data_IF_644733248665
#
_entry.id   IF_644733248665
#
_cell.length_a   1.000
_cell.length_b   1.000
_cell.length_c   1.000
_cell.angle_alpha   90.00
_cell.angle_beta   90.00
_cell.angle_gamma   90.00
#
_symmetry.space_group_name_H-M   'P 1'
#
loop_
_entity.id
_entity.type
_entity.pdbx_description
1 polymer ?
#
# COMPACT_ATOMS: atom_id res chain seq x y z
N UNK A 1 32.05 51.06 15.82
CA UNK A 1 31.40 50.27 16.95
C UNK A 1 30.04 49.76 16.51
N UNK A 2 29.29 47.84 16.92
CA UNK A 2 29.30 47.08 16.25
C UNK A 2 28.09 46.92 16.31
N UNK A 3 26.92 45.98 15.24
CA UNK A 3 27.30 44.61 15.80
C UNK A 3 27.21 43.58 14.01
N UNK A 4 28.20 42.90 14.31
CA UNK A 4 28.16 41.09 13.27
C UNK A 4 27.69 40.75 14.35
N UNK A 5 26.54 40.24 13.78
CA UNK A 5 26.18 38.65 14.16
C UNK A 5 25.66 37.89 13.08
N UNK A 6 26.30 37.10 12.25
CA UNK A 6 25.76 35.89 12.16
C UNK A 6 26.62 35.39 11.02
N UNK A 7 27.92 34.58 11.46
CA UNK A 7 28.72 34.28 9.89
C UNK A 7 27.93 33.13 9.35
N UNK A 8 28.14 33.06 7.93
CA UNK A 8 27.61 32.36 6.78
C UNK A 8 27.37 30.79 7.25
N UNK A 9 26.17 30.99 7.86
CA UNK A 9 25.29 29.62 9.09
C UNK A 9 25.85 27.93 7.74
N UNK A 10 26.64 27.09 8.22
CA UNK A 10 26.69 26.29 7.35
C UNK A 10 25.14 25.24 7.45
N UNK A 11 24.90 25.02 5.73
CA UNK A 11 23.76 24.03 6.13
C UNK A 11 23.63 23.11 7.11
N UNK A 12 23.13 22.79 8.14
CA UNK A 12 23.09 21.89 9.06
C UNK A 12 23.25 20.57 8.43
N UNK A 13 24.37 20.12 8.10
CA UNK A 13 24.71 18.77 7.52
C UNK A 13 24.35 17.51 8.76
N UNK A 14 22.89 17.32 8.71
CA UNK A 14 22.73 16.46 9.45
C UNK A 14 23.16 15.22 9.04
N UNK A 15 24.70 15.12 9.65
CA UNK A 15 25.45 13.57 9.60
C UNK A 15 24.52 12.63 9.93
N UNK A 16 23.74 11.54 9.07
CA UNK A 16 23.03 10.43 9.46
C UNK A 16 23.94 9.44 9.97
N UNK A 17 23.61 8.91 11.14
CA UNK A 17 24.19 7.88 11.61
C UNK A 17 24.22 6.88 10.37
N UNK A 18 25.36 6.33 10.25
CA UNK A 18 25.63 5.10 9.14
C UNK A 18 24.71 4.03 9.41
N UNK A 19 23.55 3.97 8.96
CA UNK A 19 22.99 2.99 8.52
C UNK A 19 23.36 1.69 7.69
N UNK A 20 23.65 0.13 8.42
CA UNK A 20 23.96 -0.30 7.68
C UNK A 20 23.08 -0.55 6.33
N UNK A 21 22.32 -0.03 6.10
CA UNK A 21 20.85 -0.21 5.37
C UNK A 21 21.64 0.23 3.86
N UNK A 22 20.49 -0.09 2.61
CA UNK A 22 20.67 0.80 1.32
C UNK A 22 20.43 2.61 1.55
N UNK A 23 21.44 3.24 0.43
CA UNK A 23 21.08 4.52 0.62
C UNK A 23 19.32 4.79 0.32
N UNK A 24 19.09 5.90 1.27
CA UNK A 24 17.95 6.39 1.24
C UNK A 24 17.45 6.82 -0.40
N UNK A 25 18.66 7.06 -1.28
CA UNK A 25 18.00 7.70 -2.94
C UNK A 25 17.61 6.26 -3.13
N UNK A 26 18.49 5.02 -3.07
CA UNK A 26 18.32 3.98 -3.88
C UNK A 26 16.96 3.42 -3.60
N UNK A 27 16.00 3.39 -2.46
CA UNK A 27 15.13 3.46 -1.58
C UNK A 27 14.29 4.08 -2.39
N UNK A 28 14.34 5.17 -2.80
CA UNK A 28 13.16 6.57 -3.16
C UNK A 28 13.52 6.00 -4.50
N UNK A 29 14.75 5.96 -5.59
CA UNK A 29 14.81 5.57 -7.00
C UNK A 29 13.47 3.76 -7.26
N UNK A 30 13.53 3.65 -6.31
CA UNK A 30 12.79 1.87 -6.43
C UNK A 30 11.62 2.18 -6.27
N UNK A 31 11.21 2.89 -5.35
CA UNK A 31 9.51 3.36 -5.42
C UNK A 31 8.85 4.36 -6.08
N UNK A 32 9.88 5.00 -6.69
CA UNK A 32 9.94 5.87 -8.18
C UNK A 32 9.61 5.07 -9.25
N UNK A 33 10.14 3.85 -9.67
CA UNK A 33 9.80 3.13 -10.77
C UNK A 33 8.42 2.01 -10.14
N UNK A 34 8.37 2.24 -8.92
CA UNK A 34 6.89 1.36 -9.02
C UNK A 34 5.80 1.96 -9.39
N UNK A 35 5.87 3.40 -8.91
CA UNK A 35 4.99 4.24 -9.21
C UNK A 35 4.90 4.73 -10.62
N UNK A 36 5.90 4.89 -11.33
CA UNK A 36 5.92 5.78 -13.11
C UNK A 36 6.16 4.56 -14.28
N UNK A 37 6.19 3.43 -13.72
CA UNK A 37 6.87 2.13 -14.79
C UNK A 37 5.34 1.19 -14.59
N UNK A 38 4.27 1.90 -14.82
CA UNK A 38 2.77 1.52 -15.27
C UNK A 38 2.87 0.10 -16.38
N UNK A 39 2.46 -0.91 -16.35
CA UNK A 39 3.00 -2.00 -17.43
C UNK A 39 1.53 -1.11 -18.35
N UNK A 40 2.48 -1.68 -19.63
CA UNK A 40 2.09 -0.98 -21.12
C UNK A 40 0.39 -1.53 -21.50
N UNK A 41 -0.40 -1.10 -21.45
CA UNK A 41 -1.77 -0.94 -22.45
C UNK A 41 -1.63 -3.06 -22.54
N UNK A 42 -3.10 -3.73 -22.01
CA UNK A 42 -2.56 -5.18 -22.78
C UNK A 42 -1.19 -5.82 -22.31
N UNK A 43 -0.77 -5.17 -21.18
CA UNK A 43 0.01 -5.86 -20.82
C UNK A 43 -0.55 -6.34 -19.08
N UNK A 44 -0.75 -7.81 -18.54
CA UNK A 44 -0.90 -8.30 -17.37
C UNK A 44 -0.30 -6.87 -16.27
N UNK A 45 -1.49 -7.30 -15.06
CA UNK A 45 -0.89 -5.97 -13.74
C UNK A 45 -0.31 -6.97 -13.12
N UNK A 46 0.87 -7.03 -12.20
CA UNK A 46 1.19 -7.98 -11.01
C UNK A 46 1.66 -7.16 -10.11
N UNK A 47 1.34 -7.84 -8.63
CA UNK A 47 2.06 -7.49 -8.04
C UNK A 47 3.43 -6.66 -7.48
N UNK A 48 3.83 -5.73 -7.12
CA UNK A 48 4.91 -4.72 -7.05
C UNK A 48 5.62 -5.51 -5.45
N UNK A 49 6.07 -6.59 -5.27
CA UNK A 49 6.84 -7.28 -4.18
C UNK A 49 8.36 -6.08 -4.09
N UNK A 50 8.96 -5.49 -4.65
CA UNK A 50 9.93 -5.18 -4.63
C UNK A 50 10.07 -3.31 -4.23
N UNK A 51 8.56 -2.83 -4.61
CA UNK A 51 7.93 -1.79 -3.64
C UNK A 51 7.67 -1.86 -2.41
N UNK A 52 7.12 -3.15 -1.96
CA UNK A 52 6.63 -3.52 -0.66
C UNK A 52 7.79 -3.81 0.07
N UNK A 53 8.99 -4.59 -0.19
CA UNK A 53 9.90 -4.81 0.30
C UNK A 53 10.91 -3.88 0.81
N UNK A 54 10.69 -3.07 -0.19
CA UNK A 54 11.43 -1.61 -0.35
C UNK A 54 10.58 -0.71 0.68
N UNK A 55 9.56 -0.92 0.88
CA UNK A 55 8.49 0.29 1.77
C UNK A 55 8.78 -0.56 3.49
N UNK A 56 8.83 -1.66 3.36
CA UNK A 56 9.03 -2.89 4.75
C UNK A 56 10.90 -1.97 5.44
N UNK A 57 11.92 -2.23 4.35
CA UNK A 57 13.03 -1.95 4.37
C UNK A 57 13.41 -0.14 5.19
N UNK A 58 12.14 0.54 4.62
CA UNK A 58 12.28 2.31 5.10
C UNK A 58 12.18 2.17 6.16
N UNK A 59 10.88 1.08 6.82
CA UNK A 59 10.09 1.29 8.05
C UNK A 59 10.68 0.36 8.97
N UNK A 60 11.70 -0.47 8.50
CA UNK A 60 12.50 -1.06 9.51
C UNK A 60 13.36 0.14 10.18
N UNK A 61 14.16 0.56 8.94
CA UNK A 61 15.17 1.56 9.32
C UNK A 61 14.83 2.92 10.17
N UNK A 62 13.49 3.17 10.48
CA UNK A 62 12.77 4.51 10.56
C UNK A 62 12.69 3.98 12.10
N UNK A 63 12.29 2.36 12.57
CA UNK A 63 12.26 2.03 13.81
C UNK A 63 12.98 2.48 15.00
N UNK A 64 14.25 2.10 14.82
CA UNK A 64 15.17 2.94 15.77
C UNK A 64 15.50 4.29 16.07
N UNK A 65 14.40 5.56 15.61
CA UNK A 65 15.17 6.54 15.14
C UNK A 65 14.14 6.99 16.10
N UNK A 66 14.74 8.19 16.58
CA UNK A 66 14.15 9.04 17.42
C UNK A 66 13.10 9.85 16.45
N UNK A 67 12.14 10.60 17.24
CA UNK A 67 11.18 10.80 16.65
C UNK A 67 11.38 12.71 15.62
N UNK A 68 12.54 13.05 15.78
CA UNK A 68 13.49 14.21 15.51
C UNK A 68 14.27 13.72 13.86
N UNK A 69 15.07 12.64 14.17
CA UNK A 69 15.23 12.07 13.36
C UNK A 69 14.62 11.27 12.04
N UNK A 70 13.45 10.63 12.56
CA UNK A 70 12.24 10.08 11.53
C UNK A 70 11.73 11.44 11.19
N UNK A 71 11.27 12.39 11.69
CA UNK A 71 10.94 13.66 10.68
C UNK A 71 11.87 13.77 9.32
N UNK A 72 13.48 14.24 10.20
CA UNK A 72 14.26 14.33 8.91
C UNK A 72 14.15 12.84 8.01
N UNK A 73 14.49 11.79 8.37
CA UNK A 73 13.83 10.73 7.53
C UNK A 73 12.85 10.85 6.53
N UNK A 74 11.71 11.01 7.05
CA UNK A 74 10.72 11.36 6.24
C UNK A 74 10.88 12.56 5.13
N UNK A 75 11.45 13.66 5.91
CA UNK A 75 11.25 14.91 5.13
C UNK A 75 12.54 14.39 3.68
N UNK A 76 13.57 13.72 3.86
CA UNK A 76 15.09 13.52 2.92
C UNK A 76 14.22 12.37 1.99
N UNK A 77 13.32 11.37 2.42
CA UNK A 77 12.61 10.38 1.50
C UNK A 77 11.71 11.12 0.46
N UNK A 78 10.80 12.50 0.82
CA UNK A 78 10.16 13.16 -0.11
C UNK A 78 10.90 13.86 -0.95
N UNK A 79 12.47 14.24 -0.14
CA UNK A 79 12.60 15.08 -1.08
C UNK A 79 13.55 14.79 -2.37
N UNK A 80 13.66 13.19 -1.91
CA UNK A 80 14.50 12.29 -2.99
C UNK A 80 13.45 11.83 -3.47
N UNK A 81 12.18 11.58 -3.86
CA UNK A 81 11.00 10.98 -4.46
C UNK A 81 10.73 12.84 -5.69
N UNK A 82 9.93 12.20 -6.88
CA UNK A 82 9.81 13.33 -7.70
C UNK A 82 8.46 13.90 -7.42
N UNK A 83 8.55 15.01 -8.21
CA UNK A 83 7.41 15.91 -7.53
C UNK A 83 6.21 15.16 -8.60
N UNK A 84 5.51 14.26 -8.11
CA UNK A 84 4.73 13.62 -8.33
C UNK A 84 3.02 14.24 -7.73
N UNK A 85 2.25 14.12 -8.80
CA UNK A 85 0.38 14.44 -9.24
C UNK A 85 -0.02 14.12 -7.47
N UNK A 86 -0.01 14.72 -6.71
CA UNK A 86 -1.13 14.26 -5.67
C UNK A 86 -1.72 13.85 -5.50
N UNK A 87 -2.85 14.09 -6.64
CA UNK A 87 -3.76 13.61 -6.65
C UNK A 87 -3.59 11.71 -7.23
N UNK A 88 -2.74 11.26 -7.56
CA UNK A 88 -2.77 9.98 -7.80
C UNK A 88 -2.88 9.25 -6.80
N UNK A 89 -3.50 8.27 -6.50
CA UNK A 89 -3.74 7.28 -5.83
C UNK A 89 -2.72 6.36 -5.12
N UNK A 90 -1.43 6.00 -5.89
CA UNK A 90 -0.42 5.58 -5.53
C UNK A 90 0.38 5.98 -4.67
N UNK A 91 0.21 7.35 -5.02
CA UNK A 91 0.97 8.76 -4.17
C UNK A 91 0.47 9.02 -3.17
N UNK A 92 -1.14 9.25 -3.23
CA UNK A 92 -1.20 9.07 -1.72
C UNK A 92 -1.04 8.02 -0.49
N UNK A 93 -1.11 7.06 -0.90
CA UNK A 93 -0.99 5.96 -0.26
C UNK A 93 0.51 6.22 0.25
N UNK A 94 1.48 6.06 -0.99
CA UNK A 94 2.59 6.20 -0.31
C UNK A 94 3.19 7.26 0.91
N UNK A 95 2.39 8.19 0.43
CA UNK A 95 2.68 9.12 1.50
C UNK A 95 1.98 9.06 3.00
N UNK A 96 0.94 8.51 2.42
CA UNK A 96 -0.42 7.79 3.87
C UNK A 96 0.89 7.12 4.29
N UNK A 97 1.54 6.45 3.73
CA UNK A 97 2.50 5.32 4.65
C UNK A 97 3.65 5.95 4.86
N UNK A 98 4.11 6.68 4.47
CA UNK A 98 5.36 7.97 5.03
C UNK A 98 4.98 8.08 6.22
N UNK A 99 4.04 9.17 6.30
CA UNK A 99 3.53 10.12 7.36
C UNK A 99 2.95 8.64 8.96
N UNK A 100 2.43 7.57 8.70
CA UNK A 100 2.00 6.76 9.49
C UNK A 100 2.65 5.60 10.24
N UNK A 101 3.67 4.98 8.85
CA UNK A 101 4.01 3.73 9.60
C UNK A 101 5.68 4.15 9.80
N UNK A 102 6.37 5.16 9.48
CA UNK A 102 7.52 5.88 9.70
C UNK A 102 8.35 6.18 11.12
N UNK A 103 8.80 5.96 11.70
CA UNK A 103 9.01 6.34 12.89
C UNK A 103 8.89 5.20 14.39
N UNK A 104 9.38 6.01 15.70
CA UNK A 104 9.32 5.31 16.63
C UNK A 104 7.89 5.06 17.32
N UNK A 105 7.43 3.96 17.84
CA UNK A 105 6.19 3.89 18.53
C UNK A 105 4.95 3.58 17.41
N UNK A 106 5.40 3.91 15.29
CA UNK A 106 4.01 4.03 14.64
C UNK A 106 3.80 2.46 14.10
N UNK A 107 2.48 1.88 14.06
CA UNK A 107 2.43 0.49 13.14
C UNK A 107 2.96 0.22 12.26
N UNK A 108 3.05 -1.24 12.32
CA UNK A 108 3.69 -1.68 11.14
C UNK A 108 2.93 -1.21 9.48
N UNK A 109 3.51 -1.45 8.60
CA UNK A 109 2.99 -0.71 7.26
C UNK A 109 1.68 -1.54 6.90
N UNK A 110 1.99 -3.06 7.29
CA UNK A 110 0.32 -3.95 7.03
C UNK A 110 -0.63 -3.53 7.91
N UNK A 111 -0.58 -3.60 9.26
CA UNK A 111 -1.53 -3.15 10.08
C UNK A 111 -2.34 -1.94 9.59
N UNK A 112 -1.31 -0.52 9.41
CA UNK A 112 -2.14 1.11 9.12
C UNK A 112 -2.79 0.39 7.36
N UNK A 113 -2.04 -0.14 6.72
CA UNK A 113 -3.06 -1.07 5.16
C UNK A 113 -4.10 -1.37 5.80
N UNK A 114 -4.09 -2.31 6.44
CA UNK A 114 -5.59 -3.06 6.50
C UNK A 114 -6.26 -1.93 7.20
N UNK A 115 -6.12 -0.71 8.21
CA UNK A 115 -7.29 -0.05 8.51
C UNK A 115 -7.49 1.19 7.29
N UNK A 116 -6.66 1.55 6.99
CA UNK A 116 -6.95 2.00 5.50
C UNK A 116 -8.14 1.53 4.13
N UNK A 117 -7.73 0.26 3.61
CA UNK A 117 -8.43 -0.92 2.75
C UNK A 117 -9.67 -1.16 3.80
N UNK A 118 -9.87 -1.26 5.18
CA UNK A 118 -11.28 -1.33 5.70
C UNK A 118 -11.88 -0.12 5.28
N UNK A 119 -11.53 0.97 5.74
CA UNK A 119 -12.19 2.34 5.44
C UNK A 119 -12.80 2.58 4.20
N UNK A 120 -11.73 1.89 3.16
CA UNK A 120 -12.10 2.49 1.77
C UNK A 120 -13.39 1.22 1.57
N UNK A 121 -13.35 0.04 2.03
CA UNK A 121 -14.25 -0.30 2.13
C UNK A 121 -15.58 -0.28 2.25
N UNK A 122 -16.03 0.44 2.86
CA UNK A 122 -16.99 1.69 3.12
C UNK A 122 -18.18 0.31 3.87
N UNK A 123 -17.79 -0.48 4.82
CA UNK A 123 -18.30 -1.49 5.66
C UNK A 123 -18.53 -1.07 6.56
N UNK A 124 -19.22 0.50 7.22
CA UNK A 124 -19.60 0.74 9.08
C UNK A 124 -20.60 0.02 9.49
N UNK A 125 -20.82 -1.62 9.26
CA UNK A 125 -21.93 -2.12 10.06
C UNK A 125 -21.05 -3.55 9.80
N UNK A 126 -19.84 -4.12 9.17
CA UNK A 126 -19.28 -5.09 8.73
C UNK A 126 -17.86 -5.54 10.19
N UNK A 127 -17.89 -5.66 10.86
CA UNK A 127 -16.88 -6.24 11.72
C UNK A 127 -15.81 -7.45 11.10
N UNK A 128 -14.83 -6.77 10.28
CA UNK A 128 -14.29 -8.00 9.90
C UNK A 128 -13.39 -9.29 10.37
N UNK A 129 -12.64 -8.90 11.72
CA UNK A 129 -12.42 -9.36 12.63
C UNK A 129 -11.73 -8.65 13.70
N UNK A 130 -12.21 -8.97 14.91
CA UNK A 130 -11.75 -8.24 15.92
C UNK A 130 -10.78 -9.29 16.49
N UNK A 131 -9.58 -8.45 17.04
CA UNK A 131 -8.39 -8.99 17.45
C UNK A 131 -8.25 -10.50 18.33
N UNK A 132 -7.87 -11.41 17.63
CA UNK A 132 -7.88 -12.80 18.15
C UNK A 132 -9.19 -13.19 17.62
N UNK A 133 -10.10 -13.67 16.41
CA UNK A 133 -10.79 -13.68 15.89
C UNK A 133 -10.22 -14.79 14.78
N UNK A 134 -11.07 -15.95 14.96
CA UNK A 134 -10.65 -16.78 13.45
C UNK A 134 -11.26 -16.07 11.99
N UNK A 135 -10.14 -16.74 11.00
CA UNK A 135 -10.68 -16.11 9.94
C UNK A 135 -12.07 -15.56 9.40
N UNK A 136 -12.19 -15.21 8.38
CA UNK A 136 -13.75 -14.80 8.03
C UNK A 136 -14.59 -16.09 7.57
N UNK A 137 -15.68 -16.54 7.70
CA UNK A 137 -15.93 -17.42 6.91
C UNK A 137 -16.07 -17.23 5.14
N UNK A 138 -16.11 -18.05 4.32
CA UNK A 138 -16.51 -17.85 3.07
C UNK A 138 -17.27 -16.17 2.41
N UNK A 139 -19.01 -16.77 3.36
CA UNK A 139 -19.93 -16.00 2.90
C UNK A 139 -19.06 -14.26 3.09
N UNK A 140 -18.59 -14.29 4.04
CA UNK A 140 -17.96 -13.11 4.62
C UNK A 140 -16.30 -12.69 3.56
N UNK A 141 -15.77 -13.55 3.21
CA UNK A 141 -14.72 -13.27 2.21
C UNK A 141 -15.26 -12.53 1.06
N UNK A 142 -15.59 -13.55 0.21
CA UNK A 142 -16.63 -13.50 -1.00
C UNK A 142 -17.15 -12.22 -1.02
N UNK A 143 -17.61 -11.62 -0.10
CA UNK A 143 -18.86 -10.36 0.37
C UNK A 143 -17.64 -9.02 0.19
N UNK A 144 -16.51 -9.29 0.51
CA UNK A 144 -15.89 -7.91 0.29
C UNK A 144 -14.88 -7.73 -1.08
N UNK A 145 -15.30 -8.67 -1.91
CA UNK A 145 -14.07 -8.64 -3.10
C UNK A 145 -14.52 -7.52 -3.97
N UNK A 146 -15.59 -7.47 -4.02
CA UNK A 146 -16.36 -6.75 -5.25
C UNK A 146 -16.30 -5.13 -4.81
N UNK A 147 -16.18 -4.85 -3.53
CA UNK A 147 -15.94 -3.33 -2.83
C UNK A 147 -14.24 -3.41 -2.74
N UNK A 148 -13.28 -4.32 -2.62
CA UNK A 148 -12.26 -4.33 -3.04
C UNK A 148 -11.77 -4.06 -4.40
N UNK A 149 -12.35 -4.47 -4.96
CA UNK A 149 -11.89 -4.31 -6.78
C UNK A 149 -12.15 -3.13 -7.12
N UNK A 150 -13.35 -2.21 -6.37
CA UNK A 150 -13.73 -1.24 -6.81
C UNK A 150 -12.56 -0.18 -5.80
N UNK A 151 -12.63 -0.28 -4.50
CA UNK A 151 -11.61 0.74 -4.05
C UNK A 151 -10.42 1.09 -4.21
N UNK A 152 -9.49 -0.06 -5.41
CA UNK A 152 -8.17 -0.44 -5.73
C UNK A 152 -8.34 -0.10 -7.44
N UNK A 153 -9.22 0.44 -7.74
CA UNK A 153 -9.41 0.47 -9.31
C UNK A 153 -8.56 1.59 -10.01
N UNK A 154 -8.60 2.68 -9.38
CA UNK A 154 -7.90 3.94 -9.52
C UNK A 154 -6.25 3.87 -9.50
N UNK A 155 -6.10 3.09 -8.06
CA UNK A 155 -4.61 2.36 -8.14
C UNK A 155 -3.72 1.67 -9.21
N UNK A 156 -2.46 2.12 -9.50
CA UNK A 156 -1.71 1.53 -10.36
C UNK A 156 -1.61 0.34 -9.47
N UNK A 157 -0.46 -0.41 -10.04
CA UNK A 157 0.29 -1.97 -9.92
C UNK A 157 0.68 -1.52 -8.08
N UNK A 158 1.42 -0.62 -7.93
CA UNK A 158 2.12 -0.31 -6.82
C UNK A 158 0.93 -0.57 -5.75
N UNK A 159 -0.13 0.62 -5.77
CA UNK A 159 -1.22 0.54 -4.91
C UNK A 159 -2.21 -0.57 -4.74
N UNK A 160 -2.08 -0.87 -5.92
CA UNK A 160 -2.89 -2.70 -5.76
C UNK A 160 -1.96 -3.17 -4.82
N UNK A 161 -0.63 -3.51 -5.09
CA UNK A 161 -0.17 -4.12 -3.70
C UNK A 161 -0.38 -3.96 -2.40
N UNK A 162 -0.43 -2.19 -2.26
CA UNK A 162 -0.49 -2.09 -0.31
C UNK A 162 -1.96 -2.14 -0.53
N UNK A 163 -2.76 -2.30 -0.90
CA UNK A 163 -3.98 -2.92 -1.00
C UNK A 163 -4.03 -4.46 -0.51
N UNK A 164 -3.26 -5.28 -1.19
CA UNK A 164 -3.43 -6.49 -0.96
C UNK A 164 -2.75 -6.93 -0.28
N UNK A 165 -1.96 -6.46 0.64
CA UNK A 165 -0.92 -6.26 1.59
C UNK A 165 -2.07 -6.11 2.99
N UNK A 166 -2.29 -4.82 2.71
CA UNK A 166 -3.43 -4.94 3.88
C UNK A 166 -4.66 -5.72 3.77
N UNK A 167 -5.71 -6.17 2.67
CA UNK A 167 -6.71 -6.85 2.49
C UNK A 167 -6.23 -7.92 3.39
N UNK A 168 -4.73 -8.72 2.73
CA UNK A 168 -4.32 -10.27 3.58
C UNK A 168 -3.98 -9.98 4.93
N UNK A 169 -3.76 -9.04 6.14
CA UNK A 169 -3.81 -8.31 7.07
C UNK A 169 -4.88 -8.71 7.58
N UNK A 170 -5.83 -7.51 7.43
CA UNK A 170 -7.01 -7.99 7.73
C UNK A 170 -8.01 -8.72 7.70
N UNK A 171 -7.93 -10.19 6.62
CA UNK A 171 -8.78 -11.12 6.50
C UNK A 171 -7.73 -12.18 7.26
N UNK A 172 -6.52 -11.78 7.67
CA UNK A 172 -6.03 -12.60 8.48
C UNK A 172 -6.23 -13.07 9.77
N UNK A 173 -6.99 -14.39 10.15
CA UNK A 173 -7.36 -14.71 11.34
C UNK A 173 -6.33 -14.94 12.38
N UNK A 174 -6.71 -15.44 13.61
CA UNK A 174 -5.55 -16.01 14.34
C UNK A 174 -5.00 -17.38 13.93
N UNK A 175 -4.99 -17.73 12.72
CA UNK A 175 -4.32 -19.31 12.04
C UNK A 175 -3.21 -18.61 11.45
N UNK A 176 -2.40 -17.19 11.32
CA UNK A 176 -1.20 -16.51 11.71
C UNK A 176 -0.58 -16.67 9.66
N UNK A 177 -1.91 -16.94 8.72
CA UNK A 177 -1.57 -16.76 7.58
C UNK A 177 -3.06 -16.50 7.10
N UNK A 178 -2.74 -15.49 5.98
CA UNK A 178 -4.05 -15.50 5.12
C UNK A 178 -4.09 -16.41 3.86
N UNK A 179 -4.64 -17.68 3.99
CA UNK A 179 -4.37 -19.24 3.47
C UNK A 179 -4.06 -18.51 1.78
N UNK A 180 -3.34 -19.38 1.73
CA UNK A 180 -2.52 -19.15 0.30
C UNK A 180 -3.66 -19.01 -0.56
N UNK A 181 -4.50 -20.09 -0.94
CA UNK A 181 -5.93 -19.51 -1.80
C UNK A 181 -6.62 -18.51 -1.69
N UNK A 182 -6.74 -18.26 -0.33
CA UNK A 182 -7.67 -16.88 -0.35
C UNK A 182 -6.61 -15.53 -0.74
N UNK A 183 -4.95 -15.86 -0.39
CA UNK A 183 -4.06 -14.52 -1.42
C UNK A 183 -4.18 -14.94 -2.46
N UNK A 184 -4.21 -15.64 -3.37
CA UNK A 184 -4.35 -15.93 -4.77
C UNK A 184 -5.23 -14.69 -5.23
N UNK A 185 -7.02 -15.43 -4.27
CA UNK A 185 -8.14 -14.71 -4.92
C UNK A 185 -8.10 -13.14 -4.57
N UNK A 186 -7.11 -12.82 -3.66
CA UNK A 186 -6.90 -11.26 -3.08
C UNK A 186 -6.37 -10.54 -4.20
N UNK A 187 -4.82 -11.59 -4.72
CA UNK A 187 -4.78 -10.97 -5.85
C UNK A 187 -5.08 -11.19 -7.00
N UNK A 188 -5.82 -12.46 -7.55
CA UNK A 188 -6.88 -11.87 -8.63
C UNK A 188 -7.73 -11.28 -8.78
N UNK A 189 -8.30 -10.83 -7.36
CA UNK A 189 -9.36 -9.61 -7.72
C UNK A 189 -9.15 -8.19 -8.05
N UNK A 190 -7.53 -7.86 -7.59
CA UNK A 190 -6.75 -6.90 -7.21
C UNK A 190 -6.50 -6.70 -8.72
N UNK A 191 -6.01 -7.37 -9.16
CA UNK A 191 -5.01 -7.10 -10.61
C UNK A 191 -5.67 -7.54 -11.59
N UNK A 192 -6.52 -8.44 -11.77
CA UNK A 192 -7.13 -9.20 -12.82
C UNK A 192 -8.13 -8.23 -13.72
N UNK A 193 -8.29 -6.91 -13.55
CA UNK A 193 -8.95 -6.00 -14.00
C UNK A 193 -8.51 -4.47 -13.75
N UNK A 194 -7.82 -4.45 -14.93
CA UNK A 194 -6.60 -3.26 -14.79
C UNK A 194 -7.74 -2.17 -15.14
N UNK A 195 -7.06 -0.28 -14.95
CA UNK A 195 -7.16 0.52 -15.57
C UNK A 195 -6.06 1.23 -16.40
N UNK A 196 -6.05 1.33 -17.50
CA UNK A 196 -7.48 1.41 -18.61
C UNK A 196 -7.78 -0.18 -18.92
N UNK A 197 -8.95 -1.06 -18.85
CA UNK A 197 -9.32 -1.75 -19.06
C UNK A 197 -9.16 -2.40 -20.49
N UNK A 198 -8.60 -3.92 -20.66
CA UNK A 198 -7.76 -3.91 -21.92
C UNK A 198 -9.09 -4.08 -22.81
N UNK A 199 -8.01 -4.54 -24.50
CA UNK A 199 -9.08 -4.88 -25.25
C UNK A 199 -10.11 -4.40 -25.88
N UNK A 200 -10.65 -2.92 -25.44
CA UNK A 200 -11.68 -1.89 -25.44
C UNK A 200 -12.92 -2.54 -24.93
N UNK A 201 -12.56 -2.99 -24.02
CA UNK A 201 -13.93 -3.74 -22.51
C UNK A 201 -14.17 -2.14 -22.17
N UNK A 202 -15.48 -1.62 -21.07
CA UNK A 202 -15.91 -0.88 -20.73
C UNK A 202 -14.96 -0.39 -19.34
N UNK A 203 -15.10 0.18 -19.09
CA UNK A 203 -14.33 0.56 -17.40
C UNK A 203 -15.51 0.02 -16.37
N UNK A 204 -15.64 -1.27 -15.53
CA UNK A 204 -16.86 -1.07 -14.67
C UNK A 204 -17.01 0.17 -13.51
N UNK A 205 -18.29 0.79 -14.13
CA UNK A 205 -18.70 2.06 -13.29
C UNK A 205 -19.97 1.84 -11.48
N UNK A 206 -20.04 0.53 -11.47
CA UNK A 206 -20.62 0.29 -10.37
C UNK A 206 -20.02 -1.29 -9.63
N UNK A 207 -20.86 -1.43 -8.70
CA UNK A 207 -20.06 -2.64 -7.79
C UNK A 207 -20.55 -3.80 -8.47
N UNK A 208 -21.99 -3.91 -9.44
CA UNK A 208 -22.54 -4.84 -10.40
C UNK A 208 -21.70 -5.40 -11.41
N UNK A 209 -21.17 -4.77 -11.53
CA UNK A 209 -20.18 -4.61 -12.65
C UNK A 209 -18.63 -5.21 -12.16
N UNK A 210 -18.03 -4.97 -11.11
CA UNK A 210 -16.93 -5.22 -10.59
C UNK A 210 -17.32 -7.26 -10.58
N UNK A 211 -18.67 -7.14 -9.83
CA UNK A 211 -19.00 -8.51 -8.61
C UNK A 211 -19.37 -9.39 -10.18
N UNK A 212 -19.90 -8.92 -11.73
CA UNK A 212 -20.03 -9.92 -12.53
C UNK A 212 -18.52 -10.07 -12.94
N UNK A 213 -17.43 -9.05 -13.36
CA UNK A 213 -16.43 -9.16 -13.56
C UNK A 213 -15.45 -10.10 -13.22
N UNK A 214 -15.27 -10.19 -11.67
CA UNK A 214 -15.01 -11.57 -10.75
C UNK A 214 -15.51 -12.52 -10.45
N UNK A 215 -16.79 -12.47 -10.92
CA UNK A 215 -17.89 -13.96 -11.36
C UNK A 215 -16.98 -14.60 -12.48
N UNK A 216 -16.62 -14.02 -13.45
CA UNK A 216 -16.31 -14.16 -14.57
C UNK A 216 -14.84 -15.34 -14.40
N UNK A 217 -14.25 -14.71 -13.45
CA UNK A 217 -12.79 -14.68 -12.92
C UNK A 217 -12.50 -15.96 -12.29
N UNK A 218 -13.89 -16.09 -11.85
CA UNK A 218 -14.21 -17.70 -10.64
C UNK A 218 -13.56 -17.46 -9.14
N UNK A 219 -13.25 -16.11 -8.79
CA UNK A 219 -12.45 -15.87 -8.17
C UNK A 219 -13.35 -15.83 -6.44
N UNK A 220 -14.47 -16.32 -6.19
CA UNK A 220 -15.65 -16.58 -5.45
C UNK A 220 -14.89 -18.25 -4.99
N UNK A 221 -14.78 -18.33 -3.52
CA UNK A 221 -14.73 -19.75 -2.67
C UNK A 221 -15.88 -20.05 -2.99
N UNK A 222 -16.09 -21.63 -3.24
CA UNK A 222 -17.32 -22.05 -3.31
C UNK A 222 -18.13 -22.22 -1.57
N UNK A 223 -19.31 -21.97 -2.05
CA UNK A 223 -19.97 -22.15 -0.76
C UNK A 223 -20.31 -23.31 -0.21
N UNK A 224 -19.90 -23.77 0.76
CA UNK A 224 -20.13 -25.28 1.48
C UNK A 224 -21.56 -25.49 1.75
N UNK A 225 -21.82 -26.04 1.77
CA UNK A 225 -23.76 -26.27 1.78
C UNK A 225 -23.57 -27.00 3.31
#
# INVERSE_FOLDING_TARGET
MPNSLYPAGAAPTVTYPAHAGPDIGVLAQRLRNAITDRPAPGQAWVPDQIAWDTLVEIASDARGLTEAEANVYRATLRAALPAFDIADPDVVLLYEVVDNCLGPGKPSIATHLAGVVFEFLQLPCLVLLEPGEAAPGTRTFNSVLPSLAAAAYDCGPFGRTLYLEGAATMLKGVNEACDESRRERLCTTLFAIPNPPFGGDAAPTNLYEFDAALTRLGVYEPLSG
#
